data_IF_340975942508
#
_entry.id   IF_340975942508
#
_cell.length_a   1.000
_cell.length_b   1.000
_cell.length_c   1.000
_cell.angle_alpha   90.00
_cell.angle_beta   90.00
_cell.angle_gamma   90.00
#
_symmetry.space_group_name_H-M   'P 1'
#
loop_
_entity.id
_entity.type
_entity.pdbx_description
1 polymer ?
#
# COMPACT_ATOMS: atom_id res chain seq x y z
N UNK A 1 -1.34 -22.00 -38.31
CA UNK A 1 -0.55 -20.84 -37.38
C UNK A 1 -0.74 -19.74 -37.16
N UNK A 2 -1.91 -19.37 -37.73
CA UNK A 2 -3.22 -18.14 -37.41
C UNK A 2 -4.04 -18.11 -36.61
N UNK A 3 -4.85 -19.70 -36.66
CA UNK A 3 -5.90 -19.99 -35.87
C UNK A 3 -5.25 -20.41 -34.46
N UNK A 4 -4.02 -20.98 -34.07
CA UNK A 4 -3.90 -20.92 -32.69
C UNK A 4 -3.18 -19.78 -32.01
N UNK A 5 -2.53 -18.82 -32.88
CA UNK A 5 -2.55 -17.47 -32.57
C UNK A 5 -3.99 -16.70 -32.19
N UNK A 6 -4.82 -16.90 -32.54
CA UNK A 6 -5.89 -16.04 -32.68
C UNK A 6 -6.66 -17.01 -31.18
N UNK A 7 -6.61 -17.89 -31.18
CA UNK A 7 -7.06 -18.73 -30.05
C UNK A 7 -6.35 -18.76 -28.74
N UNK A 8 -5.12 -18.58 -28.58
CA UNK A 8 -4.59 -17.89 -27.30
C UNK A 8 -4.30 -16.51 -26.98
N UNK A 9 -5.00 -15.71 -27.79
CA UNK A 9 -5.24 -13.74 -27.72
C UNK A 9 -6.63 -14.01 -27.30
N UNK A 10 -7.86 -14.82 -27.66
CA UNK A 10 -9.05 -14.77 -27.12
C UNK A 10 -9.06 -15.38 -25.63
N UNK A 11 -8.37 -16.58 -25.36
CA UNK A 11 -7.97 -17.07 -23.58
C UNK A 11 -6.99 -15.84 -23.45
N UNK A 12 -6.24 -15.57 -23.53
CA UNK A 12 -5.53 -14.53 -22.90
C UNK A 12 -6.74 -13.26 -22.61
N UNK A 13 -7.40 -13.04 -23.10
CA UNK A 13 -8.33 -11.79 -23.43
C UNK A 13 -9.50 -12.36 -22.43
N UNK A 14 -10.11 -13.80 -22.38
CA UNK A 14 -11.16 -13.75 -20.98
C UNK A 14 -10.74 -14.08 -20.03
N UNK A 15 -9.53 -14.77 -19.84
CA UNK A 15 -8.70 -14.69 -18.39
C UNK A 15 -8.09 -13.56 -18.14
N UNK A 16 -7.96 -12.39 -18.23
CA UNK A 16 -7.44 -11.24 -18.51
C UNK A 16 -9.32 -10.97 -17.41
N UNK A 17 -9.99 -10.45 -18.28
CA UNK A 17 -11.61 -10.14 -17.92
C UNK A 17 -12.04 -10.88 -16.90
N UNK A 18 -11.58 -12.14 -16.49
CA UNK A 18 -12.15 -13.22 -15.56
C UNK A 18 -11.76 -12.75 -14.28
N UNK A 19 -10.44 -12.80 -14.45
CA UNK A 19 -9.21 -12.14 -13.14
C UNK A 19 -9.82 -10.83 -12.48
N UNK A 20 -10.18 -9.92 -13.80
CA UNK A 20 -10.67 -8.33 -13.64
C UNK A 20 -11.51 -8.46 -12.80
N UNK A 21 -12.29 -9.19 -13.26
CA UNK A 21 -14.00 -9.56 -12.43
C UNK A 21 -14.17 -10.09 -10.96
N UNK A 22 -12.88 -11.28 -10.79
CA UNK A 22 -12.59 -11.57 -9.46
C UNK A 22 -11.93 -10.31 -8.49
N UNK A 23 -11.49 -9.48 -9.21
CA UNK A 23 -10.48 -8.55 -8.43
C UNK A 23 -11.56 -7.28 -7.83
N UNK A 24 -12.39 -7.16 -8.70
CA UNK A 24 -13.38 -5.77 -8.50
C UNK A 24 -14.63 -6.75 -7.20
N UNK A 25 -14.88 -7.96 -7.49
CA UNK A 25 -15.63 -8.52 -6.59
C UNK A 25 -14.82 -8.91 -5.50
N UNK A 26 -13.57 -8.67 -5.25
CA UNK A 26 -13.34 -8.71 -3.61
C UNK A 26 -12.87 -7.52 -3.34
N UNK A 27 -12.71 -6.55 -3.86
CA UNK A 27 -12.78 -5.64 -4.15
C UNK A 27 -13.77 -5.01 -3.13
N UNK A 28 -14.95 -5.07 -4.07
CA UNK A 28 -16.66 -4.94 -3.67
C UNK A 28 -16.96 -5.22 -2.09
N UNK A 29 -16.55 -7.16 -2.08
CA UNK A 29 -16.19 -7.41 -0.81
C UNK A 29 -16.13 -6.49 0.50
N UNK A 30 -14.73 -5.49 0.37
CA UNK A 30 -14.70 -4.87 1.34
C UNK A 30 -15.37 -4.00 1.69
N UNK A 31 -16.34 -3.54 0.89
CA UNK A 31 -17.97 -2.69 1.04
C UNK A 31 -18.89 -2.89 2.31
N UNK A 32 -18.44 -4.60 2.33
CA UNK A 32 -19.54 -5.37 3.62
C UNK A 32 -18.61 -5.29 4.66
N UNK A 33 -17.38 -4.92 4.94
CA UNK A 33 -16.72 -5.25 6.30
C UNK A 33 -17.35 -4.34 7.27
N UNK A 34 -17.56 -4.68 8.66
CA UNK A 34 -18.42 -3.88 9.58
C UNK A 34 -17.80 -2.65 10.37
N UNK A 35 -18.17 -1.42 10.07
CA UNK A 35 -17.10 -0.18 10.83
C UNK A 35 -16.84 -0.55 11.75
N UNK A 36 -15.80 -0.78 12.77
CA UNK A 36 -15.52 -1.36 13.70
C UNK A 36 -14.73 -0.06 14.75
N UNK A 37 -14.52 1.05 13.88
CA UNK A 37 -13.80 2.07 14.28
C UNK A 37 -14.06 3.03 14.89
N UNK A 38 -14.22 3.24 16.63
CA UNK A 38 -14.91 4.25 17.41
C UNK A 38 -14.67 5.58 16.52
N UNK A 39 -13.18 5.79 16.30
CA UNK A 39 -12.84 7.19 15.71
C UNK A 39 -13.60 7.74 14.41
N UNK A 40 -14.49 7.39 14.24
CA UNK A 40 -15.29 7.74 12.75
C UNK A 40 -16.21 8.74 14.06
N UNK A 41 -16.68 8.31 14.55
CA UNK A 41 -17.88 9.71 15.04
C UNK A 41 -16.99 10.73 15.56
N UNK A 42 -15.58 10.70 16.02
CA UNK A 42 -14.47 11.64 16.11
C UNK A 42 -14.29 12.56 14.59
N UNK A 43 -14.36 12.02 13.91
CA UNK A 43 -13.35 12.81 12.55
C UNK A 43 -14.85 12.94 12.20
N UNK A 44 -16.38 12.59 12.24
CA UNK A 44 -17.28 13.37 11.49
C UNK A 44 -17.70 14.87 12.35
N UNK A 45 -17.64 14.56 13.87
CA UNK A 45 -18.08 15.59 15.00
C UNK A 45 -17.01 16.85 14.89
N UNK A 46 -15.80 16.23 14.61
CA UNK A 46 -15.00 17.57 14.54
C UNK A 46 -15.02 18.28 13.37
N UNK A 47 -14.98 17.61 12.10
CA UNK A 47 -15.17 18.10 10.69
C UNK A 47 -16.43 19.11 10.61
N UNK A 48 -17.34 18.69 11.72
CA UNK A 48 -18.93 19.10 11.66
C UNK A 48 -18.68 21.12 12.77
N UNK A 49 -17.59 20.57 13.24
CA UNK A 49 -17.14 21.57 14.34
C UNK A 49 -16.10 23.00 13.75
N UNK A 50 -15.49 22.22 12.75
CA UNK A 50 -14.59 22.89 12.02
C UNK A 50 -15.54 23.57 10.82
N UNK A 51 -16.48 22.81 10.17
CA UNK A 51 -17.59 23.53 9.13
C UNK A 51 -18.10 25.16 9.87
N UNK A 52 -18.84 24.60 11.04
CA UNK A 52 -19.36 25.81 11.66
C UNK A 52 -18.59 27.10 11.86
N UNK A 53 -17.75 26.58 12.45
CA UNK A 53 -16.50 27.74 13.41
C UNK A 53 -15.73 28.45 12.37
N UNK A 54 -15.84 27.74 10.73
CA UNK A 54 -14.48 28.10 9.89
C UNK A 54 -13.34 28.31 10.18
N UNK A 55 -12.94 28.05 11.43
CA UNK A 55 -11.47 27.45 11.75
C UNK A 55 -10.95 26.11 12.87
N UNK A 56 -9.74 25.76 12.68
CA UNK A 56 -9.10 24.74 12.77
C UNK A 56 -8.89 24.84 14.72
N UNK A 57 -8.90 23.51 15.29
CA UNK A 57 -9.50 23.59 17.22
C UNK A 57 -7.84 23.39 17.30
N UNK A 58 -7.59 24.11 18.29
CA UNK A 58 -6.06 23.82 18.92
C UNK A 58 -5.95 23.34 20.49
N UNK A 59 -7.47 23.17 20.35
CA UNK A 59 -8.01 22.38 21.79
C UNK A 59 -8.85 20.96 21.54
N UNK A 60 -9.22 20.09 22.42
CA UNK A 60 -10.41 18.78 22.03
C UNK A 60 -11.55 19.24 22.79
N UNK A 61 -12.61 19.66 21.65
CA UNK A 61 -13.98 20.14 22.17
C UNK A 61 -14.91 18.96 22.60
N UNK A 62 -14.53 17.95 22.23
CA UNK A 62 -15.27 16.54 22.87
C UNK A 62 -14.40 15.51 24.15
N UNK A 63 -13.60 15.66 24.26
CA UNK A 63 -12.77 15.31 26.00
C UNK A 63 -13.40 16.45 26.69
N UNK A 64 -14.03 16.00 28.02
CA UNK A 64 -14.33 16.41 29.02
C UNK A 64 -12.96 16.50 30.29
N UNK A 65 -12.31 15.73 29.96
CA UNK A 65 -10.87 15.86 31.09
C UNK A 65 -10.39 16.78 30.20
N UNK A 66 -9.86 16.59 28.55
CA UNK A 66 -8.86 17.17 28.33
C UNK A 66 -9.58 19.11 28.54
N UNK A 67 -11.09 19.00 28.51
CA UNK A 67 -10.93 20.75 28.47
C UNK A 67 -11.00 20.97 30.16
N UNK A 68 -11.11 20.18 31.03
CA UNK A 68 -11.31 20.68 32.24
C UNK A 68 -9.18 21.17 32.77
N UNK A 69 -8.71 20.32 32.34
CA UNK A 69 -6.91 20.80 32.21
C UNK A 69 -6.49 20.89 30.85
N UNK A 70 -7.07 22.01 30.44
CA UNK A 70 -6.50 22.51 29.36
C UNK A 70 -5.63 22.27 28.57
N UNK A 71 -5.87 20.85 27.84
CA UNK A 71 -4.53 20.27 27.06
C UNK A 71 -4.91 20.82 25.96
N UNK A 72 -3.66 21.28 25.49
CA UNK A 72 -3.81 21.50 23.69
C UNK A 72 -3.66 20.21 23.27
N UNK A 73 -4.36 20.30 21.70
CA UNK A 73 -4.73 18.87 20.66
C UNK A 73 -4.48 19.27 19.47
N UNK A 74 -3.88 19.07 18.92
CA UNK A 74 -3.99 18.70 17.42
C UNK A 74 -4.57 17.91 16.84
N UNK A 75 -5.38 18.58 16.05
CA UNK A 75 -6.17 17.92 14.77
C UNK A 75 -5.01 18.01 13.66
N UNK A 76 -4.45 17.11 13.51
CA UNK A 76 -3.40 16.23 12.75
C UNK A 76 -4.18 15.79 11.27
N UNK A 77 -5.33 15.80 11.72
CA UNK A 77 -6.31 15.07 10.29
C UNK A 77 -7.36 16.01 9.63
N UNK A 78 -7.53 16.78 9.81
CA UNK A 78 -8.41 18.05 9.84
C UNK A 78 -9.25 18.14 8.61
N UNK A 79 -8.17 17.90 7.77
CA UNK A 79 -8.74 17.76 6.48
C UNK A 79 -9.06 16.77 6.33
N UNK A 80 -9.07 15.46 6.54
CA UNK A 80 -9.84 14.04 6.59
C UNK A 80 -10.90 14.51 7.57
N UNK A 81 -10.77 15.32 8.63
CA UNK A 81 -12.03 15.33 9.51
C UNK A 81 -13.04 16.40 8.66
N UNK A 82 -12.81 17.29 7.96
CA UNK A 82 -14.03 17.89 6.83
C UNK A 82 -14.67 17.17 5.88
N UNK A 83 -13.56 16.55 5.29
CA UNK A 83 -14.19 15.63 4.19
C UNK A 83 -14.60 14.47 5.01
N UNK A 84 -14.55 13.69 5.78
CA UNK A 84 -15.75 12.63 6.70
C UNK A 84 -17.18 13.75 7.22
N UNK A 85 -17.09 14.59 7.56
CA UNK A 85 -18.16 15.25 7.49
C UNK A 85 -18.82 15.64 6.06
N UNK A 86 -18.33 16.27 5.76
CA UNK A 86 -18.73 16.53 4.19
C UNK A 86 -19.51 15.00 3.27
N UNK A 87 -18.85 14.13 3.19
CA UNK A 87 -19.47 12.45 2.77
C UNK A 87 -21.01 12.20 3.77
N UNK A 88 -20.48 12.33 5.31
CA UNK A 88 -21.71 11.50 6.14
C UNK A 88 -23.03 12.75 5.74
N UNK A 89 -22.99 14.39 5.55
CA UNK A 89 -23.86 14.99 5.31
C UNK A 89 -24.75 14.95 3.78
N UNK A 90 -23.76 14.47 2.72
CA UNK A 90 -24.47 14.46 1.43
C UNK A 90 -25.29 12.84 1.57
N UNK A 91 -24.56 11.91 2.75
CA UNK A 91 -25.36 10.47 2.46
C UNK A 91 -26.21 10.46 3.17
N UNK A 92 -26.18 11.76 4.75
CA UNK A 92 -27.64 12.08 4.90
C UNK A 92 -28.55 12.85 4.47
N UNK A 93 -28.21 13.64 3.34
CA UNK A 93 -29.17 14.53 2.44
C UNK A 93 -30.10 13.42 1.20
N UNK A 94 -29.11 12.60 1.09
CA UNK A 94 -29.64 11.24 0.29
C UNK A 94 -30.89 10.55 0.66
N UNK A 95 -30.92 10.84 2.41
CA UNK A 95 -32.01 10.05 2.75
C UNK A 95 -31.72 8.24 3.29
N UNK A 96 -30.31 8.72 3.09
CA UNK A 96 -29.72 7.16 3.57
C UNK A 96 -29.90 6.59 5.32
N UNK A 97 -30.81 5.48 5.33
CA UNK A 97 -31.30 4.83 6.30
C UNK A 97 -30.22 5.03 8.16
N UNK A 98 -29.02 5.10 8.05
CA UNK A 98 -28.42 4.76 8.81
C UNK A 98 -27.72 6.61 8.97
N UNK A 99 -28.08 7.45 8.39
CA UNK A 99 -27.30 9.10 9.10
C UNK A 99 -26.76 9.32 8.18
N UNK A 100 -25.97 8.94 6.85
CA UNK A 100 -24.98 9.19 6.44
C UNK A 100 -23.94 8.36 6.68
N UNK A 101 -23.57 6.98 7.28
CA UNK A 101 -22.88 6.16 7.20
C UNK A 101 -22.84 5.15 5.92
N UNK A 102 -24.08 5.23 5.29
CA UNK A 102 -23.20 4.20 4.29
C UNK A 102 -22.50 5.07 3.20
N UNK A 103 -22.64 6.61 2.68
CA UNK A 103 -21.95 7.30 2.25
C UNK A 103 -20.33 7.07 2.57
N UNK A 104 -20.02 7.09 3.79
CA UNK A 104 -18.56 6.68 4.70
C UNK A 104 -18.27 5.88 3.92
N UNK A 105 -18.91 4.22 3.88
CA UNK A 105 -18.88 3.06 3.21
C UNK A 105 -18.58 3.18 1.74
N UNK A 106 -19.55 3.75 1.43
CA UNK A 106 -19.10 3.56 -0.43
C UNK A 106 -17.68 4.43 -0.22
N UNK A 107 -17.04 5.44 0.43
CA UNK A 107 -15.99 6.56 0.41
C UNK A 107 -14.69 5.34 0.91
N UNK A 108 -14.96 4.39 1.26
CA UNK A 108 -14.11 4.21 1.48
C UNK A 108 -14.00 2.76 0.50
N UNK A 109 -14.84 1.62 -0.02
CA UNK A 109 -14.98 1.01 -0.86
C UNK A 109 -14.61 2.01 -2.49
N UNK A 110 -14.70 3.23 -3.00
CA UNK A 110 -14.19 3.97 -3.98
C UNK A 110 -12.12 4.66 -3.56
N UNK A 111 -12.21 4.22 -2.47
CA UNK A 111 -10.86 4.84 -1.96
C UNK A 111 -10.09 3.44 -2.39
N UNK A 112 -10.41 2.30 -1.97
CA UNK A 112 -9.94 0.48 -2.03
C UNK A 112 -9.65 0.92 -3.41
N UNK A 113 -10.84 0.96 -4.04
CA UNK A 113 -10.91 0.48 -5.56
C UNK A 113 -9.97 1.44 -6.69
N UNK A 114 -9.74 2.75 -5.91
CA UNK A 114 -8.95 3.63 -6.26
C UNK A 114 -7.17 3.22 -5.84
N UNK A 115 -6.68 2.56 -4.59
CA UNK A 115 -5.70 2.07 -4.34
C UNK A 115 -5.41 1.09 -5.29
N UNK A 116 -6.18 0.10 -5.37
CA UNK A 116 -6.16 -0.54 -6.36
C UNK A 116 -5.66 -0.68 -8.30
N UNK A 117 -6.28 -0.01 -8.73
CA UNK A 117 -6.08 0.64 -10.14
C UNK A 117 -4.77 1.53 -10.04
N UNK A 118 -4.61 2.30 -8.99
CA UNK A 118 -3.51 2.89 -8.59
C UNK A 118 -2.42 1.91 -8.72
N UNK A 119 -1.99 1.30 -7.90
CA UNK A 119 -1.24 0.24 -8.06
C UNK A 119 -0.92 -0.38 -9.33
N UNK A 120 -2.23 -1.14 -9.86
CA UNK A 120 -2.17 -1.63 -11.27
C UNK A 120 -1.56 -1.00 -12.06
N UNK A 121 -1.26 0.07 -12.10
CA UNK A 121 -0.73 1.22 -13.15
C UNK A 121 0.21 1.87 -12.85
N UNK A 122 0.89 1.82 -11.74
CA UNK A 122 1.89 1.73 -11.13
C UNK A 122 2.95 0.72 -11.29
N UNK A 123 2.91 -0.31 -11.46
CA UNK A 123 3.36 -1.73 -11.55
C UNK A 123 3.30 -2.26 -13.48
N UNK A 124 2.39 -1.73 -14.04
CA UNK A 124 2.38 -1.89 -15.21
C UNK A 124 3.13 -0.72 -16.33
N UNK A 125 3.19 0.87 -15.20
CA UNK A 125 4.35 1.78 -16.08
C UNK A 125 6.12 0.63 -15.72
N UNK A 126 6.07 0.24 -14.88
CA UNK A 126 7.41 -0.34 -14.17
C UNK A 126 7.62 -1.38 -15.01
N UNK A 127 6.52 -2.66 -15.19
CA UNK A 127 7.14 -3.93 -15.96
C UNK A 127 6.75 -3.90 -17.45
N UNK A 128 5.83 -3.11 -17.67
CA UNK A 128 4.96 -3.09 -18.95
C UNK A 128 4.19 -4.52 -18.94
N UNK A 129 4.05 -5.60 -17.77
CA UNK A 129 3.10 -6.90 -17.91
C UNK A 129 1.95 -6.55 -16.99
N UNK A 130 0.90 -6.69 -18.47
CA UNK A 130 -1.06 -6.61 -17.13
C UNK A 130 -1.20 -7.54 -16.14
N UNK A 131 -0.16 -8.56 -16.42
CA UNK A 131 -0.28 -10.14 -15.67
C UNK A 131 0.51 -9.10 -14.36
N UNK A 132 1.11 -9.14 -14.35
CA UNK A 132 2.04 -8.37 -12.84
C UNK A 132 1.15 -7.09 -12.24
N UNK A 133 1.02 -6.85 -13.14
CA UNK A 133 -0.22 -5.53 -12.35
C UNK A 133 -0.55 -5.75 -11.83
N UNK A 134 -1.96 -6.77 -12.11
CA UNK A 134 -3.19 -7.19 -12.04
C UNK A 134 -2.78 -7.82 -10.50
N UNK A 135 -1.86 -8.79 -10.50
CA UNK A 135 -1.45 -9.78 -9.76
C UNK A 135 -0.77 -9.02 -8.32
N UNK A 136 0.06 -8.18 -8.61
CA UNK A 136 0.63 -7.08 -7.75
C UNK A 136 -0.55 -6.31 -7.18
N UNK A 137 -1.72 -5.76 -7.78
CA UNK A 137 -2.36 -4.83 -7.45
C UNK A 137 -3.41 -5.77 -6.44
N UNK A 138 -3.88 -7.04 -6.86
CA UNK A 138 -4.87 -7.83 -5.93
C UNK A 138 -3.99 -8.48 -4.79
N UNK A 139 -2.80 -8.72 -4.58
CA UNK A 139 -1.97 -8.91 -3.46
C UNK A 139 -1.45 -7.76 -2.44
N UNK A 140 -1.64 -6.32 -3.11
CA UNK A 140 -0.86 -5.32 -2.17
C UNK A 140 -2.91 -4.79 -1.68
N UNK A 141 -3.57 -5.10 -2.26
CA UNK A 141 -5.04 -4.86 -1.95
C UNK A 141 -5.92 -5.80 -0.64
N UNK A 142 -5.47 -7.25 -0.83
CA UNK A 142 -5.35 -7.97 0.23
C UNK A 142 -4.59 -8.02 1.63
N UNK A 143 -3.44 -7.44 0.85
CA UNK A 143 -2.48 -6.93 2.40
C UNK A 143 -3.05 -5.87 3.10
N UNK A 144 -3.98 -4.59 2.61
CA UNK A 144 -4.83 -3.68 3.18
C UNK A 144 -6.01 -4.31 4.09
N UNK A 145 -6.58 -5.17 3.86
CA UNK A 145 -7.65 -6.09 4.05
C UNK A 145 -7.78 -5.68 5.85
N UNK A 146 -6.83 -5.24 6.72
CA UNK A 146 -6.95 -5.42 8.06
C UNK A 146 -7.11 -3.58 8.37
N UNK A 147 -6.63 -2.89 7.58
CA UNK A 147 -6.74 -1.89 7.42
C UNK A 147 -8.31 -0.82 6.92
N UNK A 148 -8.63 -1.54 6.23
CA UNK A 148 -10.17 -1.36 5.41
C UNK A 148 -11.02 -0.60 6.33
N UNK A 149 -10.65 0.68 7.41
CA UNK A 149 -11.90 1.16 7.93
C UNK A 149 -10.95 2.95 7.31
N UNK A 150 -12.79 3.42 7.74
CA UNK A 150 -13.03 5.01 7.87
C UNK A 150 -11.57 5.46 7.94
N UNK A 151 -10.61 5.29 8.25
CA UNK A 151 -9.49 6.20 8.98
C UNK A 151 -8.57 7.14 7.93
N UNK A 152 -8.29 8.38 8.29
CA UNK A 152 -7.20 9.01 6.87
C UNK A 152 -6.16 8.17 6.30
N UNK A 153 -5.60 7.29 6.90
CA UNK A 153 -4.76 6.51 6.70
C UNK A 153 -5.22 5.12 4.97
N UNK A 154 -5.90 5.30 4.49
CA UNK A 154 -6.40 5.19 3.20
C UNK A 154 -6.46 5.52 3.02
N UNK A 155 -6.51 7.14 2.91
CA UNK A 155 -6.15 8.43 1.50
C UNK A 155 -4.84 8.79 1.19
N UNK A 156 -3.71 8.08 2.48
CA UNK A 156 -2.68 8.55 2.53
C UNK A 156 -1.92 7.24 1.69
N UNK A 157 -2.44 5.97 1.72
CA UNK A 157 -1.81 4.93 1.26
C UNK A 157 -1.90 4.80 -0.55
N UNK A 158 -3.00 5.63 -1.25
CA UNK A 158 -3.41 6.10 -2.50
C UNK A 158 -2.41 7.32 -3.23
N UNK A 159 -2.32 8.15 -2.13
CA UNK A 159 -1.66 8.95 -2.24
C UNK A 159 0.10 9.04 -2.33
N UNK A 160 0.83 7.95 -1.75
CA UNK A 160 1.56 7.06 -1.69
C UNK A 160 1.92 6.60 -3.42
N UNK A 161 0.94 5.81 -3.69
CA UNK A 161 1.16 5.24 -5.06
C UNK A 161 0.97 6.23 -5.88
N UNK A 162 0.06 7.81 -5.98
CA UNK A 162 0.11 8.56 -6.71
C UNK A 162 1.94 9.11 -6.78
N UNK A 163 2.20 9.66 -5.71
CA UNK A 163 3.79 10.19 -5.51
C UNK A 163 4.68 9.28 -6.38
N UNK A 164 4.41 7.42 -5.84
CA UNK A 164 5.43 6.64 -6.89
C UNK A 164 5.39 7.03 -8.20
N UNK A 165 4.04 6.99 -8.68
CA UNK A 165 3.55 7.39 -10.62
C UNK A 165 4.22 8.38 -11.02
N UNK A 166 4.15 9.46 -9.99
CA UNK A 166 4.95 10.83 -10.36
C UNK A 166 6.24 10.86 -10.48
N UNK A 167 6.84 10.15 -9.69
CA UNK A 167 8.34 9.89 -9.43
C UNK A 167 8.79 8.90 -10.31
N UNK A 168 8.27 7.91 -11.11
CA UNK A 168 8.61 6.95 -12.11
C UNK A 168 8.30 7.84 -13.82
N UNK A 169 7.24 8.23 -13.42
CA UNK A 169 7.08 9.31 -14.72
C UNK A 169 8.09 10.42 -14.60
N UNK A 170 9.18 10.83 -13.73
CA UNK A 170 9.73 11.91 -14.05
C UNK A 170 9.12 13.46 -13.42
N UNK A 171 8.15 13.28 -13.34
CA UNK A 171 7.51 14.92 -12.87
C UNK A 171 7.46 15.27 -11.18
N UNK A 172 8.79 15.01 -11.05
CA UNK A 172 9.24 15.21 -9.72
C UNK A 172 8.25 16.66 -8.63
N UNK A 173 8.44 17.66 -9.43
CA UNK A 173 7.46 18.70 -9.02
C UNK A 173 5.51 18.70 -8.39
N UNK A 174 5.63 17.47 -9.37
CA UNK A 174 3.91 17.35 -8.85
C UNK A 174 4.38 16.26 -7.46
N UNK A 175 5.27 16.09 -7.27
CA UNK A 175 5.69 15.37 -5.87
C UNK A 175 5.29 16.55 -4.46
N UNK A 176 5.04 17.96 -4.72
CA UNK A 176 4.99 19.04 -3.67
C UNK A 176 3.08 19.11 -3.41
N UNK A 177 2.83 18.75 -4.46
CA UNK A 177 1.28 19.41 -3.98
C UNK A 177 0.61 17.96 -3.03
N UNK A 178 1.36 16.63 -3.85
CA UNK A 178 0.66 15.87 -3.27
C UNK A 178 1.03 15.10 -2.13
N UNK A 179 2.61 15.90 -1.20
CA UNK A 179 2.51 16.02 -0.21
C UNK A 179 2.30 16.91 0.62
N UNK A 180 1.75 18.27 0.28
CA UNK A 180 0.90 19.47 1.09
C UNK A 180 -0.80 18.51 1.30
N UNK A 181 -1.57 18.16 0.66
CA UNK A 181 -2.66 17.14 0.61
C UNK A 181 -2.55 16.25 1.33
N UNK A 182 -1.36 15.35 1.24
CA UNK A 182 -1.01 13.89 2.15
C UNK A 182 -0.76 14.46 3.82
N UNK A 183 -0.15 15.17 4.23
CA UNK A 183 0.33 15.92 5.68
C UNK A 183 -1.03 16.90 6.11
N UNK A 184 -1.69 17.10 5.52
CA UNK A 184 -3.12 17.49 5.58
C UNK A 184 -3.81 16.66 5.69
N UNK A 185 -4.62 15.84 5.40
CA UNK A 185 -4.84 14.55 5.60
C UNK A 185 -4.55 13.58 6.64
N UNK A 186 -3.30 12.99 6.99
CA UNK A 186 -2.38 12.74 7.99
C UNK A 186 -1.59 12.66 8.29
N UNK A 187 -1.04 13.86 9.31
CA UNK A 187 0.22 14.67 9.32
C UNK A 187 0.86 13.23 9.26
N UNK A 188 1.03 12.56 10.39
CA UNK A 188 1.93 11.50 10.85
C UNK A 188 3.32 11.30 9.17
N UNK A 189 2.74 10.94 8.46
CA UNK A 189 2.80 10.04 7.02
C UNK A 189 3.92 10.62 6.64
N UNK A 190 4.50 12.11 6.85
CA UNK A 190 5.24 13.05 6.24
C UNK A 190 6.46 11.72 6.17
N UNK A 191 7.17 11.22 6.88
CA UNK A 191 9.00 10.51 6.86
C UNK A 191 8.42 9.82 5.36
N UNK A 192 7.68 9.44 4.96
CA UNK A 192 7.57 8.13 4.22
C UNK A 192 7.46 8.92 2.92
N UNK A 193 6.78 10.12 2.20
CA UNK A 193 7.05 10.80 1.41
C UNK A 193 8.28 11.15 1.10
N UNK A 194 9.26 11.52 1.81
CA UNK A 194 10.76 12.28 2.22
C UNK A 194 11.52 10.76 1.43
N UNK A 195 11.48 9.44 2.25
CA UNK A 195 12.00 8.62 1.92
C UNK A 195 11.88 8.15 0.49
N UNK A 196 10.56 7.93 -0.07
CA UNK A 196 10.43 8.05 -1.31
C UNK A 196 10.79 9.02 -2.37
N UNK A 197 10.68 9.79 -2.08
CA UNK A 197 10.97 11.02 -2.69
C UNK A 197 12.81 11.16 -2.91
N UNK A 198 13.54 10.72 -1.67
CA UNK A 198 14.82 10.58 -2.19
C UNK A 198 15.11 9.13 -2.93
N UNK A 199 14.38 7.66 -2.69
CA UNK A 199 14.79 6.87 -2.73
C UNK A 199 14.78 6.87 -4.46
N UNK A 200 13.76 7.70 -5.12
CA UNK A 200 12.93 8.30 -6.10
C UNK A 200 14.14 9.04 -6.85
N UNK A 201 15.10 9.93 -6.32
CA UNK A 201 15.78 11.03 -6.35
C UNK A 201 17.38 10.37 -6.95
N UNK A 202 17.95 10.00 -5.88
CA UNK A 202 19.36 9.04 -5.45
C UNK A 202 19.44 9.22 -6.84
N UNK A 203 19.20 7.94 -8.07
CA UNK A 203 20.17 7.74 -9.00
C UNK A 203 18.95 7.87 -10.37
N UNK A 204 18.38 8.68 -10.35
CA UNK A 204 17.30 9.56 -11.47
C UNK A 204 17.58 11.10 -11.97
N UNK A 205 18.36 11.43 -11.04
CA UNK A 205 18.33 13.07 -11.20
C UNK A 205 20.52 13.27 -10.97
N UNK A 206 20.79 14.62 -11.32
CA UNK A 206 22.18 15.19 -10.64
C UNK A 206 22.06 15.47 -9.12
N UNK A 207 23.15 15.26 -8.59
CA UNK A 207 23.75 15.90 -6.93
C UNK A 207 22.59 17.00 -7.26
N UNK A 208 22.65 18.07 -7.75
CA UNK A 208 22.20 19.60 -8.02
C UNK A 208 20.63 19.24 -7.82
N UNK A 209 20.09 18.51 -8.24
CA UNK A 209 18.94 18.20 -8.60
C UNK A 209 17.79 17.56 -7.08
N UNK A 210 18.81 17.08 -7.07
CA UNK A 210 18.61 15.70 -6.44
C UNK A 210 18.24 16.96 -4.20
N UNK A 211 19.16 17.99 -4.25
CA UNK A 211 19.19 19.09 -3.34
C UNK A 211 18.44 19.47 -3.57
N UNK A 212 17.87 20.34 -4.83
CA UNK A 212 16.78 21.28 -5.09
C UNK A 212 15.43 20.19 -4.73
N UNK A 213 15.37 18.90 -5.11
CA UNK A 213 13.86 18.28 -4.99
C UNK A 213 13.72 17.73 -3.77
N UNK A 214 14.65 17.68 -2.68
CA UNK A 214 14.74 17.32 -1.48
C UNK A 214 14.58 18.72 -0.29
N UNK A 215 14.88 20.14 -1.11
CA UNK A 215 14.83 20.90 -0.41
C UNK A 215 13.92 21.86 -0.80
N UNK A 216 13.04 21.26 -1.17
CA UNK A 216 11.10 21.58 -1.70
C UNK A 216 10.31 20.88 -1.66
N UNK A 217 10.60 19.24 -1.34
CA UNK A 217 9.78 18.46 -0.54
C UNK A 217 9.89 19.02 1.57
N UNK A 218 10.61 19.10 1.74
CA UNK A 218 11.19 19.78 3.09
C UNK A 218 9.59 20.81 3.59
N UNK A 219 10.13 21.77 2.83
CA UNK A 219 9.18 22.80 3.52
C UNK A 219 7.67 22.37 2.65
N UNK A 220 7.38 21.78 1.99
CA UNK A 220 5.65 21.46 1.75
C UNK A 220 5.35 20.29 2.50
N UNK A 221 6.41 19.79 3.23
CA UNK A 221 5.20 19.06 4.70
C UNK A 221 4.61 20.19 5.66
N UNK A 222 5.30 21.12 5.91
CA UNK A 222 5.19 22.39 6.78
C UNK A 222 3.56 22.94 6.57
N UNK A 223 3.56 22.84 5.20
CA UNK A 223 2.11 24.08 4.33
C UNK A 223 1.35 23.22 5.16
N UNK A 224 0.51 23.27 6.43
CA UNK A 224 -0.25 22.88 7.31
C UNK A 224 -0.61 23.84 8.03
N UNK A 225 -2.13 24.14 8.87
CA UNK A 225 -2.58 24.93 9.72
C UNK A 225 -1.52 25.19 11.24
N UNK A 226 -0.88 24.07 11.54
CA UNK A 226 -0.03 24.34 12.41
C UNK A 226 1.40 24.24 12.48
N UNK A 227 1.96 24.33 10.94
CA UNK A 227 3.39 24.48 10.43
C UNK A 227 4.12 22.38 11.07
N UNK A 228 5.29 23.27 12.54
CA UNK A 228 5.79 22.16 13.01
C UNK A 228 4.74 21.50 14.08
N UNK A 229 4.03 22.34 14.74
CA UNK A 229 2.77 21.97 15.34
C UNK A 229 2.63 20.41 15.52
N UNK A 230 1.98 19.89 14.10
CA UNK A 230 1.39 18.55 13.77
C UNK A 230 3.03 17.46 14.09
N UNK A 231 4.20 18.04 13.79
CA UNK A 231 4.83 17.14 13.71
C UNK A 231 5.75 16.61 15.41
N UNK A 232 6.02 17.72 16.33
CA UNK A 232 5.83 18.02 17.42
C UNK A 232 4.82 16.89 18.49
N UNK A 233 3.14 17.17 18.08
CA UNK A 233 2.46 15.74 18.34
C UNK A 233 2.56 14.67 18.14
N UNK A 234 3.21 14.54 16.82
CA UNK A 234 3.49 12.75 16.12
C UNK A 234 4.87 12.48 16.95
N UNK A 235 5.60 13.37 17.56
CA UNK A 235 6.88 13.16 18.08
C UNK A 235 6.73 13.01 19.53
N UNK A 236 6.14 13.64 20.06
CA UNK A 236 5.48 13.22 21.54
C UNK A 236 4.56 12.19 21.36
N UNK A 237 3.28 12.47 20.96
CA UNK A 237 2.25 10.97 20.79
C UNK A 237 3.54 9.40 20.89
N UNK A 238 4.43 9.37 19.91
CA UNK A 238 5.72 8.75 19.59
C UNK A 238 6.61 7.92 21.02
N UNK A 239 6.64 9.40 21.54
CA UNK A 239 7.52 8.96 22.71
C UNK A 239 6.70 8.64 24.19
N UNK A 240 6.09 8.64 24.21
CA UNK A 240 5.05 8.34 25.39
C UNK A 240 5.41 6.57 25.44
N UNK A 241 5.97 5.90 26.04
CA UNK A 241 6.43 4.59 26.17
C UNK A 241 5.31 3.84 26.40
N UNK A 242 4.23 4.06 27.28
CA UNK A 242 2.84 3.13 27.52
C UNK A 242 1.90 3.15 26.38
N UNK A 243 1.76 3.93 25.48
CA UNK A 243 0.94 3.94 24.10
C UNK A 243 0.77 2.67 24.01
N UNK A 244 1.81 2.24 23.49
CA UNK A 244 1.92 0.96 22.37
C UNK A 244 1.00 -0.41 23.77
N UNK A 245 1.31 0.19 25.29
CA UNK A 245 0.71 -1.12 26.05
C UNK A 245 -1.42 -1.29 25.51
N UNK A 246 -1.63 0.14 25.14
CA UNK A 246 -2.93 0.17 25.32
C UNK A 246 -3.56 0.64 23.75
N UNK A 247 -2.93 0.65 23.04
CA UNK A 247 -2.73 0.49 21.36
C UNK A 247 -2.80 -0.73 20.76
N UNK A 248 -3.52 -1.72 20.58
CA UNK A 248 -2.66 -2.88 19.73
C UNK A 248 -2.38 -3.09 18.37
N UNK A 249 -2.26 -2.31 17.49
CA UNK A 249 -1.53 -1.77 16.30
C UNK A 249 -0.57 -0.51 16.11
N UNK A 250 0.25 -0.54 17.74
CA UNK A 250 1.30 -0.31 17.76
C UNK A 250 2.22 -1.02 18.43
N UNK A 251 1.59 -2.20 18.62
CA UNK A 251 2.37 -3.49 19.16
C UNK A 251 3.61 -3.69 18.23
N UNK A 252 4.62 -4.16 18.73
CA UNK A 252 5.23 -5.22 17.66
C UNK A 252 4.75 -5.93 16.92
N UNK A 253 5.16 -6.29 15.68
CA UNK A 253 4.04 -7.39 15.26
C UNK A 253 5.43 -8.47 15.17
N UNK A 254 4.37 -9.57 15.52
CA UNK A 254 4.96 -10.99 15.87
C UNK A 254 5.10 -11.58 14.74
N UNK A 255 6.57 -11.72 14.13
CA UNK A 255 6.97 -12.86 12.68
C UNK A 255 6.29 -13.60 12.63
N UNK A 256 6.28 -14.35 13.18
CA UNK A 256 5.28 -16.10 12.80
C UNK A 256 3.63 -15.90 12.97
N UNK A 257 3.21 -14.69 13.59
CA UNK A 257 1.66 -14.73 13.43
C UNK A 257 1.09 -13.93 11.87
N UNK A 258 2.14 -13.17 10.99
CA UNK A 258 2.32 -12.56 10.27
C UNK A 258 2.99 -13.18 8.98
N UNK A 259 2.57 -13.86 8.80
CA UNK A 259 2.76 -15.41 7.03
C UNK A 259 3.19 -14.53 5.57
N UNK A 260 2.67 -13.70 5.40
CA UNK A 260 3.38 -12.64 4.44
C UNK A 260 4.65 -12.09 4.65
N UNK A 261 4.53 -11.88 5.92
CA UNK A 261 6.40 -10.87 6.04
C UNK A 261 6.94 -11.87 6.56
N UNK A 262 7.15 -13.54 6.86
CA UNK A 262 8.03 -14.63 6.61
C UNK A 262 8.09 -15.03 4.94
N UNK A 263 7.25 -15.05 3.98
CA UNK A 263 7.19 -15.26 2.48
C UNK A 263 7.95 -14.55 1.99
N UNK A 264 7.91 -13.07 2.42
CA UNK A 264 8.96 -12.13 1.99
C UNK A 264 10.28 -12.50 2.02
N UNK A 265 10.71 -12.93 3.27
CA UNK A 265 12.13 -13.29 3.78
C UNK A 265 12.46 -14.66 3.25
N UNK A 266 11.40 -15.51 2.45
CA UNK A 266 12.62 -16.33 1.98
C UNK A 266 12.43 -16.30 0.31
N UNK A 267 11.34 -15.67 -0.03
CA UNK A 267 11.80 -15.13 -1.59
C UNK A 267 12.74 -13.79 -1.76
N UNK A 268 13.66 -12.92 -0.53
CA UNK A 268 14.08 -11.96 -1.07
C UNK A 268 15.50 -12.34 -1.46
N UNK A 269 16.18 -13.99 -0.50
CA UNK A 269 17.39 -14.10 -1.19
C UNK A 269 17.09 -15.05 -2.60
N UNK A 270 16.19 -15.12 -2.78
CA UNK A 270 16.10 -15.99 -4.50
C UNK A 270 16.22 -14.67 -5.44
N UNK A 271 15.60 -13.60 -4.99
CA UNK A 271 15.57 -12.42 -5.97
C UNK A 271 16.76 -11.75 -6.06
N UNK A 272 17.33 -12.24 -5.17
CA UNK A 272 19.09 -11.37 -4.64
C UNK A 272 19.75 -12.37 -5.46
N UNK A 273 19.66 -13.60 -5.40
CA UNK A 273 20.51 -14.74 -6.05
C UNK A 273 20.48 -14.45 -8.16
N UNK A 274 19.28 -14.62 -8.36
CA UNK A 274 18.72 -14.51 -9.46
C UNK A 274 18.57 -13.64 -10.33
N UNK A 275 18.26 -12.08 -9.95
CA UNK A 275 17.99 -10.53 -10.52
C UNK A 275 19.36 -9.81 -9.59
N UNK A 276 20.09 -9.39 -10.82
CA UNK A 276 20.44 -7.84 -10.14
C UNK A 276 19.88 -6.62 -9.23
N UNK A 277 19.60 -7.25 -8.17
CA UNK A 277 18.73 -6.15 -7.41
C UNK A 277 19.77 -4.87 -7.01
N UNK A 278 19.17 -3.43 -7.39
CA UNK A 278 20.01 -2.31 -7.10
C UNK A 278 20.24 -2.29 -5.86
N UNK A 279 20.96 -1.72 -4.98
CA UNK A 279 21.48 -1.67 -3.86
C UNK A 279 20.36 -0.23 -2.64
N UNK A 280 19.64 0.24 -3.71
CA UNK A 280 18.74 1.27 -3.03
C UNK A 280 17.80 0.78 -3.13
N UNK A 281 17.06 -0.68 -3.79
CA UNK A 281 15.55 -1.34 -3.25
C UNK A 281 15.94 -1.92 -2.48
N UNK A 282 17.37 -2.99 -2.18
CA UNK A 282 17.66 -3.71 -1.02
C UNK A 282 17.20 -2.37 0.27
N UNK A 283 17.79 -1.45 0.54
CA UNK A 283 18.09 -0.22 1.42
C UNK A 283 16.16 -0.26 1.49
N UNK A 284 15.41 0.13 0.70
CA UNK A 284 14.29 0.32 0.63
C UNK A 284 13.19 -0.69 1.47
N UNK A 285 13.89 -1.94 0.75
CA UNK A 285 12.75 -3.10 1.55
C UNK A 285 13.38 -3.48 2.97
N UNK A 286 14.95 -3.32 3.08
CA UNK A 286 15.17 -3.63 4.48
C UNK A 286 14.33 -2.32 5.45
N UNK A 287 14.37 -1.27 4.86
CA UNK A 287 13.50 -0.01 5.62
C UNK A 287 11.98 -0.71 6.15
N UNK A 288 11.42 -0.53 5.18
CA UNK A 288 9.64 -1.00 4.92
C UNK A 288 9.27 -2.61 5.67
N UNK A 289 10.43 -3.16 5.89
CA UNK A 289 10.69 -4.33 6.50
C UNK A 289 10.67 -4.54 8.10
N UNK A 290 11.82 -3.14 8.19
CA UNK A 290 12.28 -3.11 9.74
C UNK A 290 11.16 -2.43 10.55
N UNK A 291 10.45 -1.27 9.53
CA UNK A 291 9.08 -0.73 10.42
C UNK A 291 7.95 -1.78 10.31
N UNK A 292 7.55 -2.49 9.60
CA UNK A 292 6.54 -3.51 9.59
C UNK A 292 6.81 -4.47 10.84
N UNK A 293 7.77 -4.73 10.95
CA UNK A 293 8.29 -5.31 12.09
C UNK A 293 8.31 -4.32 13.59
N UNK A 294 8.83 -3.36 13.90
CA UNK A 294 8.37 -2.33 14.74
C UNK A 294 7.04 -2.06 15.44
N UNK A 295 6.06 -2.37 14.26
CA UNK A 295 4.57 -2.36 14.30
C UNK A 295 4.34 -2.53 13.08
N UNK A 296 2.45 -3.31 14.23
CA UNK A 296 1.31 -3.73 13.20
C UNK A 296 0.53 -2.88 12.52
N UNK A 297 0.88 -1.11 12.74
CA UNK A 297 0.48 -0.18 11.98
C UNK A 297 0.81 -0.27 10.43
N UNK A 298 2.52 -0.86 10.56
CA UNK A 298 3.25 -0.47 9.31
C UNK A 298 3.31 -1.11 8.32
N UNK A 299 2.52 -2.68 8.53
CA UNK A 299 2.46 -3.50 7.75
C UNK A 299 1.87 -3.26 6.49
N UNK A 300 0.55 -2.28 6.26
CA UNK A 300 0.09 -1.91 4.96
C UNK A 300 1.55 -0.94 4.37
N UNK A 301 2.45 -0.41 4.65
CA UNK A 301 3.66 0.29 3.90
C UNK A 301 4.36 -0.48 3.30
N UNK A 302 4.69 -1.97 3.56
CA UNK A 302 5.39 -2.87 3.30
C UNK A 302 4.35 -3.51 2.11
N UNK A 303 3.28 -3.90 1.84
CA UNK A 303 2.53 -4.31 0.75
C UNK A 303 2.75 -3.00 -0.58
N UNK A 304 2.31 -1.32 0.07
CA UNK A 304 1.92 -0.52 -0.53
C UNK A 304 3.69 -0.47 -1.15
N UNK A 305 4.56 -0.47 -0.69
CA UNK A 305 6.20 -0.24 -1.28
C UNK A 305 6.73 -1.11 -1.96
N UNK A 306 6.72 -2.50 -0.80
CA UNK A 306 7.79 -3.38 -1.62
C UNK A 306 7.10 -4.09 -2.23
N UNK A 307 6.20 -4.24 -2.71
CA UNK A 307 5.58 -5.10 -4.32
C UNK A 307 5.52 -4.12 -5.53
N UNK A 308 5.50 -3.42 -5.40
CA UNK A 308 5.55 -2.10 -6.68
C UNK A 308 7.43 -2.40 -7.54
N UNK A 309 8.31 -2.06 -6.01
CA UNK A 309 9.35 -2.22 -6.34
C UNK A 309 9.97 -3.26 -6.58
N UNK A 310 9.64 -4.35 -5.84
CA UNK A 310 10.25 -5.62 -6.56
C UNK A 310 9.81 -5.79 -7.54
N UNK A 311 8.60 -5.50 -8.19
CA UNK A 311 7.69 -6.23 -9.76
C UNK A 311 8.59 -6.36 -10.73
N UNK A 312 9.64 -5.12 -11.07
CA UNK A 312 10.38 -5.67 -12.25
C UNK A 312 11.45 -6.65 -12.18
N UNK A 313 12.29 -6.84 -10.92
CA UNK A 313 12.89 -7.90 -10.82
C UNK A 313 11.90 -9.32 -10.83
N UNK A 314 11.28 -9.34 -10.40
CA UNK A 314 9.84 -10.68 -10.47
C UNK A 314 9.72 -10.57 -11.57
N UNK A 315 9.71 -10.19 -12.70
CA UNK A 315 9.52 -10.08 -14.39
C UNK A 315 10.45 -10.94 -15.19
N UNK A 316 11.66 -10.16 -14.36
CA UNK A 316 13.06 -10.40 -15.24
C UNK A 316 13.52 -11.64 -14.87
N UNK A 317 13.14 -12.39 -13.28
CA UNK A 317 13.47 -13.18 -13.07
C UNK A 317 12.41 -14.84 -13.90
N UNK A 318 11.11 -14.08 -14.15
CA UNK A 318 10.06 -14.87 -15.21
C UNK A 318 10.68 -14.97 -16.20
N UNK A 319 11.36 -13.93 -16.74
CA UNK A 319 11.82 -14.09 -18.08
C UNK A 319 12.67 -14.78 -18.89
N UNK A 320 13.59 -14.41 -17.46
CA UNK A 320 15.35 -15.55 -17.17
C UNK A 320 14.47 -17.58 -17.35
N UNK A 321 13.58 -17.77 -16.15
CA UNK A 321 12.78 -18.80 -16.58
C UNK A 321 12.27 -18.97 -17.35
N UNK A 322 11.59 -18.56 -18.16
CA UNK A 322 10.93 -18.64 -19.60
C UNK A 322 12.20 -19.60 -20.66
N UNK A 323 13.21 -18.15 -20.89
CA UNK A 323 14.32 -18.46 -21.78
C UNK A 323 14.68 -19.92 -21.16
N UNK A 324 15.29 -20.33 -19.88
CA UNK A 324 15.86 -21.29 -19.43
C UNK A 324 14.66 -22.79 -19.75
N UNK A 325 13.72 -22.61 -19.65
CA UNK A 325 12.69 -23.67 -20.06
C UNK A 325 12.82 -24.23 -21.80
N UNK A 326 13.34 -23.25 -22.29
CA UNK A 326 13.51 -23.52 -23.88
C UNK A 326 15.16 -24.46 -24.01
N UNK A 327 15.99 -24.44 -22.70
CA UNK A 327 17.16 -25.19 -22.60
C UNK A 327 17.45 -25.89 -21.43
N UNK A 328 17.64 -27.39 -21.42
CA UNK A 328 17.21 -27.97 -20.57
C UNK A 328 18.35 -28.22 -19.18
N UNK A 329 19.50 -27.79 -19.64
CA UNK A 329 20.42 -28.09 -18.42
C UNK A 329 20.46 -26.60 -17.33
N UNK A 330 19.68 -25.50 -17.72
CA UNK A 330 19.65 -24.57 -16.94
C UNK A 330 18.33 -24.76 -16.23
N UNK A 331 16.89 -24.81 -16.49
CA UNK A 331 15.87 -25.68 -16.11
C UNK A 331 15.66 -26.18 -15.08
N UNK A 332 16.90 -27.72 -14.99
CA UNK A 332 17.31 -28.72 -14.01
C UNK A 332 17.33 -27.93 -12.36
N UNK A 333 18.47 -26.92 -12.70
CA UNK A 333 19.42 -26.21 -11.28
C UNK A 333 18.04 -25.51 -10.91
N UNK A 334 17.43 -24.47 -11.68
CA UNK A 334 16.30 -23.49 -11.37
C UNK A 334 15.15 -24.19 -10.43
N UNK A 335 14.35 -25.50 -11.20
CA UNK A 335 13.62 -26.70 -10.97
C UNK A 335 13.67 -27.26 -9.66
N UNK A 336 15.41 -27.40 -9.65
CA UNK A 336 15.43 -27.46 -8.15
C UNK A 336 15.70 -26.91 -7.09
N UNK A 337 15.91 -25.56 -7.48
CA UNK A 337 15.86 -24.80 -6.70
C UNK A 337 14.88 -24.22 -5.56
N UNK A 338 13.45 -24.35 -6.79
CA UNK A 338 11.96 -23.76 -6.89
C UNK A 338 11.54 -25.52 -5.42
N UNK A 339 11.69 -26.14 -5.82
CA UNK A 339 11.41 -27.68 -5.32
C UNK A 339 12.02 -27.66 -4.03
N UNK A 340 13.16 -27.05 -3.80
CA UNK A 340 13.82 -27.12 -2.51
C UNK A 340 13.12 -25.65 -1.77
N UNK A 341 12.51 -24.87 -2.31
CA UNK A 341 12.00 -23.70 -1.54
C UNK A 341 10.27 -24.30 -1.58
N UNK A 342 9.95 -25.02 -2.10
CA UNK A 342 8.68 -25.44 -1.95
C UNK A 342 8.32 -26.26 -0.74
N UNK A 343 9.87 -27.28 -0.68
CA UNK A 343 9.41 -28.25 0.52
C UNK A 343 9.88 -27.53 1.71
N UNK A 344 10.35 -26.76 1.89
CA UNK A 344 10.82 -25.88 3.33
C UNK A 344 9.81 -25.46 3.48
N UNK A 345 9.04 -24.31 2.88
CA UNK A 345 7.67 -23.72 2.82
C UNK A 345 6.54 -24.44 3.24
N UNK A 346 6.39 -25.52 2.71
CA UNK A 346 5.29 -26.44 3.00
C UNK A 346 6.10 -27.45 4.73
N UNK A 347 6.72 -27.38 4.54
CA UNK A 347 7.25 -27.90 6.24
C UNK A 347 7.60 -27.00 6.98
N UNK A 348 7.71 -25.54 6.67
CA UNK A 348 7.20 -24.29 7.55
C UNK A 348 6.11 -23.86 7.84
N UNK A 349 4.94 -24.13 6.85
CA UNK A 349 3.67 -24.23 7.37
C UNK A 349 2.94 -25.33 6.91
N UNK A 350 2.77 -26.11 8.68
CA UNK A 350 2.32 -27.51 9.15
C UNK A 350 0.94 -27.53 8.78
N UNK A 351 0.01 -28.65 9.11
CA UNK A 351 -1.31 -29.42 8.94
C UNK A 351 -2.42 -29.02 8.40
N UNK A 352 -2.05 -27.35 9.67
CA UNK A 352 -2.98 -26.28 9.60
C UNK A 352 -3.47 -25.05 8.65
N UNK A 353 -2.60 -25.02 7.68
CA UNK A 353 -2.17 -23.82 6.88
C UNK A 353 -2.71 -23.33 5.65
N UNK A 354 -4.12 -24.60 4.70
CA UNK A 354 -3.62 -24.86 3.56
C UNK A 354 -4.54 -23.87 3.16
N UNK A 355 -5.51 -22.43 4.37
CA UNK A 355 -6.67 -21.97 3.27
C UNK A 355 -6.02 -20.52 2.85
N UNK A 356 -5.10 -19.85 3.97
CA UNK A 356 -4.46 -18.61 4.01
C UNK A 356 -3.31 -18.91 2.80
N UNK A 357 -2.14 -19.78 2.89
CA UNK A 357 -1.06 -19.80 1.90
C UNK A 357 -2.09 -20.80 0.83
N UNK A 358 -2.69 -21.29 0.64
CA UNK A 358 -3.51 -21.74 -0.50
C UNK A 358 -3.60 -20.75 -1.57
N UNK A 359 -4.68 -19.63 -1.02
CA UNK A 359 -4.88 -18.13 -1.77
C UNK A 359 -3.57 -17.18 -2.24
N UNK A 360 -2.67 -17.50 -1.34
CA UNK A 360 -1.51 -16.67 -1.71
C UNK A 360 -0.04 -17.42 -2.50
N UNK A 361 -0.28 -18.91 -1.83
CA UNK A 361 0.73 -19.68 -2.65
C UNK A 361 0.18 -19.99 -4.30
N UNK A 362 -1.42 -20.50 -4.02
CA UNK A 362 -2.55 -20.49 -5.59
C UNK A 362 -1.94 -18.96 -5.90
N UNK A 363 -1.84 -18.19 -5.94
CA UNK A 363 -1.61 -16.46 -6.42
C UNK A 363 0.00 -16.57 -6.60
N UNK A 364 0.98 -17.28 -6.19
CA UNK A 364 2.10 -17.24 -6.81
C UNK A 364 2.52 -18.26 -7.65
N UNK A 365 1.37 -19.20 -7.46
CA UNK A 365 1.48 -20.59 -8.50
C UNK A 365 0.38 -20.25 -9.34
N UNK A 366 -0.40 -19.67 -9.52
CA UNK A 366 -0.70 -18.84 -10.82
C UNK A 366 -0.22 -17.43 -11.56
N UNK A 367 0.23 -16.76 -10.32
CA UNK A 367 1.81 -16.21 -10.86
C UNK A 367 2.63 -16.70 -12.13
N UNK A 368 3.15 -17.93 -11.35
CA UNK A 368 4.02 -19.36 -12.42
C UNK A 368 3.19 -19.76 -13.58
N UNK A 369 1.98 -19.90 -13.44
CA UNK A 369 1.43 -20.89 -14.30
C UNK A 369 1.54 -19.65 -15.75
N UNK A 370 0.15 -18.27 -14.94
CA UNK A 370 0.50 -17.60 -16.24
C UNK A 370 1.36 -16.95 -17.04
N UNK A 371 2.51 -16.69 -15.95
CA UNK A 371 3.58 -16.07 -16.58
C UNK A 371 4.57 -17.14 -17.44
N UNK A 372 4.35 -18.58 -16.96
CA UNK A 372 5.00 -19.75 -17.86
C UNK A 372 4.24 -19.79 -18.87
N UNK A 373 2.57 -19.33 -19.26
CA UNK A 373 1.75 -19.83 -20.65
C UNK A 373 2.37 -18.66 -21.54
N UNK A 374 2.24 -17.23 -21.30
CA UNK A 374 2.37 -15.70 -21.63
C UNK A 374 3.71 -15.80 -22.52
N UNK A 375 4.47 -16.40 -22.45
CA UNK A 375 5.73 -15.70 -23.59
C UNK A 375 6.39 -17.09 -24.06
N UNK A 376 5.28 -18.76 -24.28
CA UNK A 376 5.75 -19.49 -25.58
C UNK A 376 5.09 -18.65 -26.69
N UNK A 377 6.24 -17.73 -27.30
CA UNK A 377 6.57 -17.12 -28.74
C UNK A 377 7.06 -18.59 -29.30
N UNK A 378 6.61 -19.15 -30.24
CA UNK A 378 7.51 -20.03 -31.33
C UNK A 378 8.12 -18.64 -32.10
N UNK A 379 9.60 -18.88 -32.28
CA UNK A 379 10.19 -18.22 -33.56
C UNK A 379 9.68 -19.24 -34.67
#
# INVERSE_FOLDING_TARGET
>A
MTLTANYKKRARTAFTFLLTGLCLALVMQTAFIPMSDPDNFWHIKNGEWIAANKTIPYSDHFSWYGMENGFKWTSHEWLYDLLSYGVFSLGAFFGAENGGFTAIRLMVAVVILAFFFLTYALVHIKTKSLTAALLIAMISARGLVPHIQPRPQIFSFCLFIVFMILMEKKKYAWGIPVIIIGTNLHGGVYPVYLALGAYYLLQNVTLKRFIIYMALFLPAVLINPYGFGIYMYTIKSMSFADTAKYINEWKPTVLFEYKPLMLCLAVLPLLLKYAKVRAKDIILLLGVYFMALKSARHMALFYIISLPAVSPYICETFAIYNAAMRNDQKAEKFVKAVNNLKTVLVKAAGKVWLPVCAVSAAACLLLFFVLAAGHIEPQ
#
